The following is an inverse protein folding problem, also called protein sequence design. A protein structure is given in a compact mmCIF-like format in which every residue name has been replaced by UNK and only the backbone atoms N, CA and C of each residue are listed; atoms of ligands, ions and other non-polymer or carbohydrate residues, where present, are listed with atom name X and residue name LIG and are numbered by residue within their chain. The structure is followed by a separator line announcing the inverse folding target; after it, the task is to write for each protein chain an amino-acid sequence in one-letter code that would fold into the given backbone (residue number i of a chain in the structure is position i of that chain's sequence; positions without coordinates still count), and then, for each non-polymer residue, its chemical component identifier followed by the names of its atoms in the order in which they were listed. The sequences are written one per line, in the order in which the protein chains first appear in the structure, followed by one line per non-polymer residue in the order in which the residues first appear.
data_IF_471892928452
#
_entry.id   IF_471892928452
#
_cell.length_a   1.000
_cell.length_b   1.000
_cell.length_c   1.000
_cell.angle_alpha   90.00
_cell.angle_beta   90.00
_cell.angle_gamma   90.00
#
_symmetry.space_group_name_H-M   'P 1'
#
loop_
_entity.id
_entity.type
_entity.pdbx_description
1 polymer ?
#
# COMPACT_ATOMS: atom_id res chain seq x y z
N UNK A 1 -29.97 -0.54 2.59
CA UNK A 1 -28.86 -1.70 1.52
C UNK A 1 -27.64 -1.19 1.91
N UNK A 2 -26.70 -0.30 2.34
CA UNK A 2 -25.93 -0.01 3.18
C UNK A 2 -25.63 -0.75 4.45
N UNK A 3 -26.86 -0.41 5.02
CA UNK A 3 -27.03 -0.95 6.25
C UNK A 3 -27.07 -2.69 6.57
N UNK A 4 -27.23 -3.34 5.81
CA UNK A 4 -27.04 -4.71 5.59
C UNK A 4 -25.90 -5.44 5.59
N UNK A 5 -25.08 -4.81 4.23
CA UNK A 5 -23.94 -4.98 4.23
C UNK A 5 -22.98 -4.66 5.66
N UNK A 6 -23.60 -3.06 6.60
CA UNK A 6 -22.77 -3.03 7.44
C UNK A 6 -23.07 -3.98 8.67
N UNK A 7 -24.15 -4.57 8.62
CA UNK A 7 -24.74 -5.60 9.82
C UNK A 7 -24.10 -6.69 9.88
N UNK A 8 -23.63 -7.23 8.63
CA UNK A 8 -23.18 -8.31 7.84
C UNK A 8 -21.73 -8.45 8.19
N UNK A 9 -21.22 -7.21 7.98
CA UNK A 9 -19.71 -6.83 8.15
C UNK A 9 -19.63 -6.82 9.87
N UNK A 10 -20.31 -6.36 11.07
CA UNK A 10 -20.49 -6.52 12.07
C UNK A 10 -20.82 -7.90 12.80
N UNK A 11 -21.42 -8.48 12.16
CA UNK A 11 -21.37 -9.85 12.62
C UNK A 11 -20.17 -10.95 12.32
N UNK A 12 -19.22 -10.32 11.43
CA UNK A 12 -18.61 -11.44 11.21
C UNK A 12 -16.94 -10.87 11.85
N UNK A 13 -16.95 -9.63 11.62
CA UNK A 13 -15.59 -8.61 11.93
C UNK A 13 -16.00 -8.03 13.41
N UNK A 14 -17.03 -7.79 14.35
CA UNK A 14 -17.17 -7.02 15.26
C UNK A 14 -17.05 -5.73 14.95
N UNK A 15 -17.56 -4.86 16.30
CA UNK A 15 -17.32 -3.08 15.63
C UNK A 15 -16.69 -2.88 14.92
N UNK A 16 -16.55 -1.76 14.46
CA UNK A 16 -16.33 -0.77 13.68
C UNK A 16 -15.12 -0.25 14.78
N UNK A 17 -13.78 0.16 14.17
CA UNK A 17 -12.92 0.84 15.07
C UNK A 17 -13.35 2.86 15.03
N UNK A 18 -14.13 3.23 14.14
CA UNK A 18 -14.24 4.61 14.11
C UNK A 18 -16.04 4.31 13.95
N UNK A 19 -16.97 4.16 14.64
CA UNK A 19 -18.45 4.16 14.87
C UNK A 19 -19.00 5.26 14.26
N UNK A 20 -18.25 6.47 14.69
CA UNK A 20 -18.75 7.29 14.28
C UNK A 20 -18.33 8.63 12.98
N UNK A 21 -17.58 7.81 12.59
CA UNK A 21 -17.09 8.39 10.86
C UNK A 21 -18.04 8.30 10.09
N UNK A 22 -18.04 8.51 8.87
CA UNK A 22 -18.87 8.80 7.77
C UNK A 22 -18.65 7.52 7.33
N UNK A 23 -17.16 7.03 6.95
CA UNK A 23 -16.97 5.62 6.80
C UNK A 23 -16.10 4.67 8.04
N UNK A 24 -17.40 3.43 7.64
CA UNK A 24 -16.84 2.41 9.00
C UNK A 24 -15.87 1.33 8.50
N UNK A 25 -14.98 1.49 9.35
CA UNK A 25 -13.72 0.79 9.25
C UNK A 25 -13.06 -0.77 10.42
N UNK A 26 -12.69 -1.53 9.97
CA UNK A 26 -12.50 -2.45 10.63
C UNK A 26 -10.48 -3.03 10.58
N UNK A 27 -9.94 -3.09 11.45
CA UNK A 27 -8.47 -3.60 11.15
C UNK A 27 -8.76 -4.81 11.97
N UNK A 28 -8.37 -5.83 11.25
CA UNK A 28 -8.27 -7.09 10.77
C UNK A 28 -6.93 -7.51 11.18
N UNK A 29 -6.91 -8.82 11.58
CA UNK A 29 -5.80 -9.74 11.27
C UNK A 29 -5.40 -10.65 10.50
N UNK A 30 -4.66 -10.60 10.70
CA UNK A 30 -4.29 -11.65 8.89
C UNK A 30 -4.92 -12.76 8.86
N UNK A 31 -4.87 -13.46 10.04
CA UNK A 31 -6.39 -14.20 10.35
C UNK A 31 -7.24 -14.24 9.33
N UNK A 32 -8.41 -12.99 9.69
CA UNK A 32 -9.06 -12.69 8.88
C UNK A 32 -9.08 -12.58 7.17
N UNK A 33 -7.69 -12.84 6.70
CA UNK A 33 -7.30 -11.87 5.19
C UNK A 33 -8.69 -12.64 4.29
N UNK A 34 -8.49 -13.80 4.54
CA UNK A 34 -9.13 -15.01 3.33
C UNK A 34 -10.73 -14.24 3.50
N UNK A 35 -11.50 -14.49 4.36
CA UNK A 35 -13.03 -14.36 4.57
C UNK A 35 -12.88 -12.66 4.32
N UNK A 36 -12.15 -11.70 4.32
CA UNK A 36 -12.02 -9.99 3.93
C UNK A 36 -12.06 -10.33 2.50
N UNK A 37 -11.60 -10.56 1.95
CA UNK A 37 -11.42 -10.95 0.39
C UNK A 37 -12.70 -11.66 0.07
N UNK A 38 -13.10 -12.67 0.87
CA UNK A 38 -14.41 -12.88 -0.05
C UNK A 38 -15.44 -12.06 0.22
N UNK A 39 -15.45 -11.91 1.58
CA UNK A 39 -16.48 -10.12 2.04
C UNK A 39 -16.05 -9.37 0.28
N UNK A 40 -15.18 -9.00 0.38
CA UNK A 40 -15.38 -7.49 -0.37
C UNK A 40 -15.57 -7.83 -1.72
N UNK A 41 -15.19 -8.88 -2.22
CA UNK A 41 -15.56 -9.93 -3.44
C UNK A 41 -17.02 -10.46 -3.36
N UNK A 42 -17.93 -10.19 -2.39
CA UNK A 42 -19.51 -11.07 -2.48
C UNK A 42 -20.57 -9.59 -3.01
N UNK A 43 -20.10 -8.98 -3.78
CA UNK A 43 -21.11 -7.94 -4.35
C UNK A 43 -22.11 -8.35 -5.45
N UNK A 44 -22.12 -9.68 -5.51
CA UNK A 44 -23.16 -10.11 -6.22
C UNK A 44 -24.46 -9.94 -5.56
N UNK A 45 -23.97 -10.31 -4.03
CA UNK A 45 -25.35 -9.74 -2.92
C UNK A 45 -25.55 -8.37 -3.14
N UNK A 46 -25.13 -7.69 -3.41
CA UNK A 46 -25.32 -6.23 -2.90
C UNK A 46 -25.77 -5.25 -4.26
N UNK A 47 -26.63 -4.24 -4.19
CA UNK A 47 -27.36 -3.59 -5.54
C UNK A 47 -26.39 -2.49 -6.17
N UNK A 48 -26.80 -2.77 -7.46
CA UNK A 48 -25.18 -1.90 -7.98
C UNK A 48 -25.15 -0.37 -7.82
N UNK A 49 -24.23 -0.22 -7.38
CA UNK A 49 -24.38 1.34 -6.90
C UNK A 49 -22.80 2.11 -7.39
N UNK A 50 -22.54 3.37 -7.95
CA UNK A 50 -21.38 4.17 -8.81
C UNK A 50 -20.29 3.41 -7.84
N UNK A 51 -20.29 4.05 -6.59
CA UNK A 51 -18.85 3.23 -5.91
C UNK A 51 -19.72 1.79 -4.97
N UNK A 52 -18.84 0.88 -4.91
CA UNK A 52 -19.01 -0.40 -4.07
C UNK A 52 -19.58 0.16 -2.63
N UNK A 53 -20.47 -0.59 -1.88
CA UNK A 53 -20.28 -0.33 -0.38
C UNK A 53 -19.07 -1.08 0.65
N UNK A 54 -18.05 -1.49 0.00
CA UNK A 54 -17.31 -2.28 0.58
C UNK A 54 -15.87 -1.81 0.03
N UNK A 55 -14.38 -1.53 0.40
CA UNK A 55 -13.48 -1.54 -0.15
C UNK A 55 -12.57 -2.28 1.07
N UNK A 56 -11.48 -3.02 0.65
CA UNK A 56 -10.54 -3.77 1.05
C UNK A 56 -9.14 -3.21 0.91
N UNK A 57 -8.56 -2.97 2.17
CA UNK A 57 -7.54 -2.60 1.70
C UNK A 57 -6.06 -3.39 2.65
N UNK A 58 -5.12 -4.10 1.90
CA UNK A 58 -3.70 -4.17 2.38
C UNK A 58 -2.72 -3.59 2.18
N UNK A 59 -2.03 -3.39 3.07
CA UNK A 59 -0.65 -2.81 2.82
C UNK A 59 0.66 -3.92 3.67
N UNK A 60 1.49 -4.21 2.63
CA UNK A 60 2.62 -4.69 2.42
C UNK A 60 3.73 -3.86 3.15
N UNK A 61 4.75 -3.43 4.32
CA UNK A 61 5.38 -2.11 4.57
C UNK A 61 6.79 -3.36 4.58
N UNK A 62 7.68 -2.90 4.09
CA UNK A 62 9.52 -3.60 4.06
C UNK A 62 10.39 -2.34 3.74
N UNK A 63 11.71 -2.61 3.77
CA UNK A 63 12.52 -2.24 3.99
C UNK A 63 13.66 -2.49 3.08
N UNK A 64 14.56 -2.23 2.05
CA UNK A 64 14.93 -3.25 1.06
C UNK A 64 16.62 -3.66 1.74
N UNK A 65 16.44 -4.53 2.00
CA UNK A 65 17.55 -5.70 2.78
C UNK A 65 19.14 -4.85 1.47
N UNK A 66 19.28 -4.72 1.21
CA UNK A 66 20.61 -4.47 0.16
C UNK A 66 20.59 -3.45 0.35
N UNK A 67 19.65 -2.06 0.25
CA UNK A 67 20.50 -1.07 0.43
C UNK A 67 20.31 -0.27 1.36
N UNK A 68 20.05 -0.98 2.99
CA UNK A 68 19.89 -0.49 4.34
C UNK A 68 21.03 0.41 4.77
N UNK A 69 22.22 0.34 4.64
CA UNK A 69 23.32 1.26 4.31
C UNK A 69 23.45 2.54 3.64
N UNK A 70 22.77 2.33 2.18
CA UNK A 70 23.03 3.71 1.33
C UNK A 70 22.31 4.67 1.32
N UNK A 71 21.17 4.54 2.40
CA UNK A 71 20.39 5.79 2.50
C UNK A 71 21.41 7.00 3.60
N UNK A 72 20.68 8.02 3.18
CA UNK A 72 21.88 9.37 3.88
C UNK A 72 21.44 9.44 5.26
N UNK A 73 22.52 9.57 5.62
CA UNK A 73 22.30 10.33 7.31
C UNK A 73 21.61 11.75 7.01
N UNK A 74 21.13 12.04 8.58
CA UNK A 74 20.90 11.92 9.60
C UNK A 74 19.34 11.09 8.88
N UNK A 75 19.39 10.03 9.81
CA UNK A 75 17.55 9.43 9.15
C UNK A 75 16.82 9.82 10.54
N UNK A 76 16.27 10.93 10.30
CA UNK A 76 15.27 11.91 11.21
C UNK A 76 14.29 10.54 11.72
N UNK A 77 14.16 9.14 11.01
CA UNK A 77 12.62 8.28 11.80
C UNK A 77 12.79 6.92 11.16
N UNK A 78 12.48 5.94 11.35
CA UNK A 78 12.14 4.94 11.63
C UNK A 78 11.58 4.50 10.39
N UNK A 79 10.60 4.99 9.59
CA UNK A 79 9.79 4.91 8.68
C UNK A 79 10.54 5.09 7.32
N UNK A 80 11.98 5.97 7.30
CA UNK A 80 12.07 6.64 6.09
C UNK A 80 13.08 5.59 5.62
N UNK A 81 12.46 5.27 4.06
CA UNK A 81 13.04 4.28 3.39
C UNK A 81 11.91 2.59 3.15
N UNK A 82 10.98 3.08 4.25
CA UNK A 82 9.77 1.94 4.25
C UNK A 82 9.01 2.12 2.05
N UNK A 83 9.09 1.29 1.81
CA UNK A 83 8.85 1.29 1.02
C UNK A 83 7.25 0.11 1.29
N UNK A 84 6.21 0.19 0.28
CA UNK A 84 5.01 -0.14 0.53
C UNK A 84 4.86 -0.75 -0.94
N UNK A 85 3.85 -1.81 -0.47
CA UNK A 85 2.82 -2.72 -1.88
C UNK A 85 1.20 -2.68 -0.99
N UNK A 86 0.44 -1.98 -1.40
CA UNK A 86 -0.97 -1.59 -1.41
C UNK A 86 -1.32 -2.61 -1.87
N UNK A 87 -2.44 -3.36 -2.02
CA UNK A 87 -3.68 -3.62 -2.66
C UNK A 87 -5.11 -3.53 -1.84
N UNK A 88 -5.81 -2.79 -3.00
CA UNK A 88 -6.98 -2.13 -2.61
C UNK A 88 -7.94 -3.06 -3.85
N UNK A 89 -8.72 -4.27 -3.07
CA UNK A 89 -10.19 -4.64 -3.46
C UNK A 89 -11.26 -4.03 -3.67
N UNK A 90 -11.88 -3.25 -4.77
CA UNK A 90 -12.86 -2.56 -4.90
C UNK A 90 -13.79 -3.62 -6.03
N UNK A 91 -14.87 -3.81 -5.63
CA UNK A 91 -16.54 -4.14 -6.45
C UNK A 91 -16.04 -5.18 -7.14
N UNK A 92 -14.97 -5.03 -8.35
CA UNK A 92 -14.65 -6.01 -9.43
C UNK A 92 -12.95 -5.81 -9.66
N UNK A 93 -12.42 -4.88 -8.99
CA UNK A 93 -10.94 -4.69 -9.30
C UNK A 93 -10.09 -4.92 -8.35
N UNK A 94 -8.76 -5.53 -8.88
CA UNK A 94 -8.01 -5.53 -7.96
C UNK A 94 -6.67 -4.28 -8.59
N UNK A 95 -6.56 -3.36 -7.51
CA UNK A 95 -5.94 -2.06 -8.38
C UNK A 95 -4.26 -2.57 -6.68
N UNK A 96 -2.89 -2.87 -7.63
CA UNK A 96 -1.89 -2.66 -7.16
C UNK A 96 -1.23 -1.14 -6.80
N UNK A 97 -1.26 -0.90 -5.73
CA UNK A 97 -0.39 0.77 -5.57
C UNK A 97 0.75 0.71 -4.81
N UNK A 98 2.13 0.01 -5.41
CA UNK A 98 3.63 0.04 -5.30
C UNK A 98 3.84 1.46 -4.81
N UNK A 99 4.94 1.43 -3.75
CA UNK A 99 5.24 3.04 -3.32
C UNK A 99 6.83 2.12 -3.08
N UNK A 100 7.82 2.47 -3.84
CA UNK A 100 8.94 2.04 -4.03
C UNK A 100 9.61 3.06 -3.61
N UNK A 101 10.94 2.94 -2.67
CA UNK A 101 12.05 4.10 -2.49
C UNK A 101 13.07 3.96 -2.39
N UNK A 102 13.90 4.72 -3.07
CA UNK A 102 15.56 4.57 -3.15
C UNK A 102 16.39 5.17 -2.85
N UNK A 103 17.54 4.94 -2.14
CA UNK A 103 18.62 6.14 -2.06
C UNK A 103 19.74 6.47 -3.02
N UNK A 104 19.74 5.86 -3.99
CA UNK A 104 20.27 5.89 -4.97
C UNK A 104 20.20 7.01 -6.34
N UNK A 105 20.43 7.52 -6.61
CA UNK A 105 20.86 8.75 -7.92
C UNK A 105 19.90 7.37 -9.38
N UNK A 106 19.13 8.20 -10.36
CA UNK A 106 18.20 7.27 -11.38
C UNK A 106 19.16 7.20 -12.02
N UNK A 107 20.20 7.95 -12.64
CA UNK A 107 21.29 7.63 -13.31
C UNK A 107 22.48 6.80 -12.93
N UNK A 108 22.51 6.45 -11.82
CA UNK A 108 23.43 5.11 -11.43
C UNK A 108 23.53 4.25 -11.90
N UNK A 109 24.33 3.85 -12.40
CA UNK A 109 24.64 2.44 -13.28
C UNK A 109 24.59 0.86 -12.76
N UNK A 110 23.91 1.38 -11.02
CA UNK A 110 23.19 0.30 -10.02
C UNK A 110 21.82 0.70 -10.16
N UNK A 111 21.23 1.53 -10.75
CA UNK A 111 19.46 1.96 -10.56
C UNK A 111 18.80 0.70 -11.34
N UNK A 112 19.04 0.94 -12.57
CA UNK A 112 18.55 0.23 -14.03
C UNK A 112 17.89 -1.40 -13.60
N UNK A 113 19.67 -1.90 -13.33
CA UNK A 113 19.92 -3.39 -12.90
C UNK A 113 18.94 -4.43 -12.03
N UNK A 114 18.82 -2.64 -10.74
CA UNK A 114 18.08 -3.10 -9.77
C UNK A 114 16.73 -3.48 -9.98
N UNK A 115 16.26 -2.16 -10.59
CA UNK A 115 14.25 -2.55 -11.18
C UNK A 115 14.29 -3.51 -12.05
N UNK A 116 15.39 -3.88 -12.91
CA UNK A 116 14.67 -5.21 -13.87
C UNK A 116 14.93 -6.82 -13.04
N UNK A 117 15.74 -6.60 -11.64
CA UNK A 117 15.38 -7.94 -11.18
C UNK A 117 14.43 -7.23 -9.80
N UNK A 118 13.87 -6.61 -9.59
CA UNK A 118 13.02 -6.52 -9.21
C UNK A 118 11.78 -6.79 -10.07
N UNK A 119 11.51 -5.95 -11.19
CA UNK A 119 10.77 -6.04 -12.23
C UNK A 119 10.32 -7.68 -12.42
N UNK A 120 11.37 -8.78 -12.49
CA UNK A 120 11.27 -10.08 -12.53
C UNK A 120 10.52 -10.77 -11.75
N UNK A 121 10.91 -10.46 -10.29
CA UNK A 121 10.35 -10.86 -9.21
C UNK A 121 9.10 -10.51 -9.05
N UNK A 122 8.66 -9.42 -9.36
CA UNK A 122 7.22 -9.11 -8.65
C UNK A 122 6.07 -9.70 -9.41
N UNK A 123 4.95 -10.05 -9.22
CA UNK A 123 3.83 -10.28 -10.36
C UNK A 123 3.17 -9.20 -10.58
N UNK A 124 3.52 -8.09 -10.89
CA UNK A 124 3.08 -7.12 -11.25
C UNK A 124 3.54 -6.08 -12.62
N UNK A 125 3.28 -4.86 -13.02
CA UNK A 125 4.22 -4.14 -13.77
C UNK A 125 4.71 -3.03 -12.45
N UNK A 126 5.88 -2.70 -12.70
CA UNK A 126 6.39 -1.30 -12.07
C UNK A 126 6.75 -0.58 -13.39
N UNK A 127 6.01 1.00 -12.83
CA UNK A 127 6.06 1.95 -13.64
C UNK A 127 6.76 3.14 -12.94
N UNK A 128 7.21 4.07 -14.00
CA UNK A 128 8.30 5.18 -13.26
C UNK A 128 7.47 6.12 -11.58
N UNK A 129 6.20 5.80 -12.26
CA UNK A 129 5.53 6.65 -10.82
C UNK A 129 5.30 5.74 -9.62
N UNK A 130 5.82 4.36 -9.65
CA UNK A 130 5.70 3.72 -8.35
C UNK A 130 7.40 3.81 -7.53
N UNK A 131 8.08 4.56 -8.25
CA UNK A 131 9.75 4.51 -8.20
C UNK A 131 9.99 6.09 -7.40
N UNK A 132 10.56 6.01 -6.04
CA UNK A 132 10.95 7.23 -5.50
C UNK A 132 12.61 7.31 -5.05
N UNK A 133 13.11 8.38 -5.69
CA UNK A 133 14.49 8.75 -5.06
C UNK A 133 14.06 9.35 -3.64
N UNK A 134 15.02 8.98 -2.34
CA UNK A 134 14.89 10.10 -1.55
C UNK A 134 16.46 10.96 -1.44
N UNK A 135 15.93 11.70 -0.86
CA UNK A 135 16.78 13.14 -0.55
C UNK A 135 16.61 13.67 0.43
N UNK A 136 17.56 13.78 1.26
CA UNK A 136 17.70 14.40 3.09
C UNK A 136 18.25 15.74 2.77
N UNK A 137 17.98 16.42 3.41
CA UNK A 137 18.35 17.78 3.30
C UNK A 137 19.73 17.55 4.83
N UNK A 138 20.61 17.86 4.34
CA UNK A 138 21.88 17.96 5.18
C UNK A 138 21.79 18.70 6.53
N UNK A 139 20.96 19.90 6.43
CA UNK A 139 20.96 21.04 7.72
C UNK A 139 20.11 20.53 8.61
N UNK A 140 19.08 19.91 8.37
CA UNK A 140 17.73 19.85 9.61
C UNK A 140 17.34 18.54 9.26
N UNK A 141 17.88 17.49 8.30
CA UNK A 141 17.38 16.36 8.38
C UNK A 141 16.05 16.04 7.63
N UNK A 142 15.44 17.44 6.71
CA UNK A 142 14.01 17.08 6.08
C UNK A 142 14.29 15.97 4.89
N UNK A 143 13.52 15.21 4.74
CA UNK A 143 13.30 14.23 3.73
C UNK A 143 12.46 14.76 2.76
N UNK A 144 13.23 14.55 1.34
CA UNK A 144 11.99 14.87 -0.01
C UNK A 144 11.82 13.66 -1.23
N UNK A 145 10.93 13.23 -1.30
CA UNK A 145 10.70 11.96 -2.45
C UNK A 145 10.70 12.61 -3.96
N UNK A 146 11.29 12.11 -4.37
CA UNK A 146 11.81 12.37 -6.31
C UNK A 146 10.77 11.40 -7.11
N UNK A 147 9.94 11.40 -7.30
CA UNK A 147 9.38 10.92 -8.72
C UNK A 147 10.43 10.72 -9.79
N UNK A 148 10.30 9.20 -10.70
CA UNK A 148 11.13 9.64 -11.59
C UNK A 148 9.66 10.25 -12.77
N UNK A 149 10.10 10.58 -13.37
CA UNK A 149 9.89 11.36 -14.60
C UNK A 149 9.18 10.92 -15.53
#
# INVERSE_FOLDING_TARGET
MAAACLDDARRRFGIERNPDESGKSWELGAEWLEEAIEFALSDERWPRQKAGPLSLFAAYHFNWRDLSNEFPEPLASRDRGTCSVMLNLHRRALSVAPFFIFPMAYESPAFQPFVDRLAAALPFEIKSRHLRRMLVNPKNGATRYLRLA
#
